data_IF_830519157594
#
_entry.id   IF_830519157594
#
_cell.length_a   1.000
_cell.length_b   1.000
_cell.length_c   1.000
_cell.angle_alpha   90.00
_cell.angle_beta   90.00
_cell.angle_gamma   90.00
#
_symmetry.space_group_name_H-M   'P 1'
#
loop_
_entity.id
_entity.type
_entity.pdbx_description
1 polymer ?
#
# COMPACT_ATOMS: atom_id res chain seq x y z
N UNK A 1 -25.71 -10.36 20.37
CA UNK A 1 -25.04 -9.23 20.85
C UNK A 1 -23.31 -9.69 20.49
N UNK A 2 -23.18 -9.08 18.92
CA UNK A 2 -22.22 -9.00 18.65
C UNK A 2 -21.34 -7.72 19.24
N UNK A 3 -20.07 -8.40 19.89
CA UNK A 3 -19.46 -7.03 20.20
C UNK A 3 -18.13 -7.13 19.27
N UNK A 4 -18.82 -6.34 18.46
CA UNK A 4 -17.41 -5.92 17.54
C UNK A 4 -16.60 -4.89 18.60
N UNK A 5 -14.80 -5.20 18.24
CA UNK A 5 -14.14 -4.46 18.88
C UNK A 5 -14.78 -3.10 18.67
N UNK A 6 -14.38 -2.56 20.10
CA UNK A 6 -14.69 -0.78 20.19
C UNK A 6 -13.03 -0.13 18.90
N UNK A 7 -13.46 -0.64 18.02
CA UNK A 7 -12.55 0.05 16.76
C UNK A 7 -12.23 1.90 17.11
N UNK A 8 -10.97 2.17 17.67
CA UNK A 8 -10.97 3.77 18.24
C UNK A 8 -11.22 4.66 17.19
N UNK A 9 -12.42 5.31 17.73
CA UNK A 9 -12.82 5.61 16.15
C UNK A 9 -12.80 7.09 16.14
N UNK A 10 -11.65 7.54 14.90
CA UNK A 10 -11.23 8.45 14.53
C UNK A 10 -9.66 8.77 13.78
N UNK A 11 -9.08 9.57 13.73
CA UNK A 11 -7.73 9.18 13.59
C UNK A 11 -6.47 9.36 14.99
N UNK A 12 -5.67 8.28 14.95
CA UNK A 12 -4.66 8.17 15.93
C UNK A 12 -3.05 9.67 15.64
N UNK A 13 -3.51 10.28 16.78
CA UNK A 13 -2.22 11.23 16.22
C UNK A 13 -0.86 10.59 16.36
N UNK A 14 -0.23 10.97 15.55
CA UNK A 14 1.26 10.58 15.18
C UNK A 14 2.37 11.44 16.16
N UNK A 15 2.85 10.90 17.24
CA UNK A 15 3.27 11.72 18.47
C UNK A 15 5.19 12.37 18.18
N UNK A 16 5.29 12.02 16.41
CA UNK A 16 6.23 12.70 16.05
C UNK A 16 5.90 14.00 15.27
N UNK A 17 4.54 14.35 14.52
CA UNK A 17 4.02 15.22 13.89
C UNK A 17 4.96 14.84 12.67
N UNK A 18 5.05 14.19 12.60
CA UNK A 18 5.39 13.38 10.76
C UNK A 18 4.55 12.84 9.82
N UNK A 19 3.53 12.49 10.84
CA UNK A 19 2.41 12.48 10.12
C UNK A 19 0.87 12.88 10.57
N UNK A 20 -0.11 13.02 9.84
CA UNK A 20 -1.38 13.19 10.55
C UNK A 20 -2.44 12.25 11.54
N UNK A 21 -1.82 11.03 11.23
CA UNK A 21 -2.62 9.90 11.95
C UNK A 21 -1.69 8.54 11.78
N UNK A 22 -1.61 7.59 12.65
CA UNK A 22 -0.52 6.32 13.03
C UNK A 22 -1.53 5.19 12.19
N UNK A 23 -2.29 5.52 11.85
CA UNK A 23 -3.85 4.81 11.06
C UNK A 23 -3.41 4.68 9.65
N UNK A 24 -2.47 5.63 8.68
CA UNK A 24 -2.23 5.84 7.77
C UNK A 24 -3.56 6.47 7.01
N UNK A 25 -3.59 6.65 6.04
CA UNK A 25 -4.91 6.64 4.64
C UNK A 25 -5.51 5.75 4.38
N UNK A 26 -5.32 4.31 4.06
CA UNK A 26 -5.74 3.52 3.41
C UNK A 26 -5.90 2.32 4.06
N UNK A 27 -6.90 1.56 4.55
CA UNK A 27 -6.67 -0.18 5.55
C UNK A 27 -6.36 -0.96 4.56
N UNK A 28 -5.24 -1.10 3.75
CA UNK A 28 -5.18 -2.48 3.29
C UNK A 28 -3.61 -2.98 3.82
N UNK A 29 -3.54 -4.21 3.61
CA UNK A 29 -2.00 -4.69 3.95
C UNK A 29 -0.96 -4.45 3.20
N UNK A 30 0.43 -4.56 3.19
CA UNK A 30 1.03 -3.99 2.33
C UNK A 30 1.34 -4.85 1.21
N UNK A 31 0.93 -6.13 1.09
CA UNK A 31 0.90 -6.83 -0.34
C UNK A 31 -0.44 -6.37 -1.02
N UNK A 32 -1.21 -5.81 -0.75
CA UNK A 32 -2.22 -5.37 -1.35
C UNK A 32 -1.66 -3.81 -1.84
N UNK A 33 -1.36 -3.10 -1.51
CA UNK A 33 -0.52 -1.71 -1.31
C UNK A 33 0.20 -1.65 -2.42
N UNK A 34 1.11 -2.51 -2.52
CA UNK A 34 2.66 -3.03 -3.50
C UNK A 34 1.97 -3.56 -4.79
N UNK A 35 0.48 -4.32 -5.11
CA UNK A 35 -0.58 -4.76 -6.02
C UNK A 35 -0.47 -3.59 -7.10
N UNK A 36 -1.49 -2.49 -5.46
CA UNK A 36 -2.31 -1.50 -6.79
C UNK A 36 -0.94 -0.82 -6.89
N UNK A 37 0.16 -0.62 -6.00
CA UNK A 37 1.25 0.84 -6.96
C UNK A 37 1.99 0.13 -8.42
N UNK A 38 2.16 -1.33 -8.27
CA UNK A 38 2.63 -1.57 -9.69
C UNK A 38 1.77 -1.56 -10.50
N UNK A 39 0.32 -1.77 -10.22
CA UNK A 39 -0.93 -1.52 -11.58
C UNK A 39 -0.88 -0.10 -11.61
N UNK A 40 -0.67 1.20 -10.44
CA UNK A 40 -1.13 2.37 -11.14
C UNK A 40 0.20 2.84 -11.88
N UNK A 41 1.29 2.00 -11.43
CA UNK A 41 2.41 2.56 -12.25
C UNK A 41 2.96 2.62 -13.77
N UNK A 42 2.39 1.05 -14.27
CA UNK A 42 1.45 0.52 -15.47
C UNK A 42 0.38 1.35 -16.66
N UNK A 43 0.13 1.92 -15.47
CA UNK A 43 -0.84 2.98 -15.97
C UNK A 43 -0.74 4.34 -16.06
N UNK A 44 0.90 4.58 -16.01
CA UNK A 44 1.37 5.72 -16.74
C UNK A 44 1.71 6.13 -18.04
N UNK A 45 1.18 7.04 -18.60
CA UNK A 45 1.69 7.43 -19.62
C UNK A 45 3.18 7.72 -20.18
N UNK A 46 2.97 6.86 -21.45
CA UNK A 46 4.58 6.88 -22.24
C UNK A 46 5.43 7.91 -21.86
N UNK A 47 6.84 8.33 -21.25
CA UNK A 47 7.48 9.19 -21.11
C UNK A 47 7.28 9.84 -20.00
N UNK A 48 6.41 9.33 -19.02
CA UNK A 48 6.23 9.67 -17.76
C UNK A 48 6.97 9.27 -16.58
N UNK A 49 7.77 9.82 -15.61
CA UNK A 49 8.98 9.47 -14.69
C UNK A 49 7.65 8.39 -13.87
N UNK A 50 8.53 7.59 -13.52
CA UNK A 50 7.94 6.43 -12.58
C UNK A 50 6.79 5.34 -13.30
N UNK A 51 6.90 5.62 -14.45
CA UNK A 51 6.45 4.43 -15.40
C UNK A 51 6.87 2.84 -15.45
N UNK A 52 6.30 1.92 -14.98
CA UNK A 52 6.35 0.38 -14.65
C UNK A 52 6.46 0.17 -16.24
N UNK A 53 7.49 -0.62 -16.94
CA UNK A 53 7.34 -1.07 -18.30
C UNK A 53 6.57 -2.93 -18.07
N UNK A 54 6.14 -2.88 -18.84
CA UNK A 54 5.68 -4.45 -18.77
C UNK A 54 6.23 -5.37 -19.06
N UNK A 55 7.82 -4.63 -19.30
CA UNK A 55 8.66 -6.07 -19.48
C UNK A 55 9.34 -6.38 -18.31
N UNK A 56 9.34 -5.79 -17.18
CA UNK A 56 9.39 -6.54 -15.75
C UNK A 56 8.65 -6.51 -14.86
N UNK A 57 8.85 -7.78 -14.46
CA UNK A 57 7.80 -8.67 -13.34
C UNK A 57 6.86 -7.98 -12.66
N UNK A 58 6.10 -8.43 -11.84
CA UNK A 58 5.49 -8.02 -10.77
C UNK A 58 6.52 -7.42 -9.38
N UNK A 59 5.61 -6.31 -8.70
CA UNK A 59 6.59 -5.92 -7.46
C UNK A 59 6.87 -6.87 -6.96
N UNK A 60 5.99 -7.60 -6.41
CA UNK A 60 6.23 -8.63 -5.58
C UNK A 60 7.40 -9.80 -5.51
N UNK A 61 7.38 -10.23 -7.10
CA UNK A 61 8.14 -11.06 -7.30
C UNK A 61 10.05 -10.45 -7.21
N UNK A 62 10.01 -9.04 -8.05
CA UNK A 62 10.81 -8.12 -8.17
C UNK A 62 11.79 -7.97 -6.33
N UNK A 63 10.60 -8.04 -5.78
CA UNK A 63 10.84 -7.74 -3.76
C UNK A 63 11.22 -9.17 -2.96
N UNK A 64 10.65 -10.42 -3.68
CA UNK A 64 10.84 -11.10 -3.65
C UNK A 64 9.89 -11.83 -2.11
N UNK A 65 8.57 -11.27 -2.56
CA UNK A 65 7.77 -10.99 -1.57
C UNK A 65 6.76 -12.17 -1.76
N UNK A 66 6.44 -12.84 -2.95
CA UNK A 66 5.47 -13.69 -3.74
C UNK A 66 6.07 -14.91 -3.11
N UNK A 67 6.83 -15.12 -2.20
CA UNK A 67 7.34 -16.47 -1.33
C UNK A 67 6.37 -16.62 -0.58
N UNK A 68 5.20 -18.19 -0.90
CA UNK A 68 4.75 -18.99 -0.12
C UNK A 68 5.65 -19.72 0.57
N UNK A 69 5.53 -19.19 1.89
CA UNK A 69 6.32 -20.15 3.18
C UNK A 69 5.42 -21.34 3.40
#
# INVERSE_FOLDING_TARGET
MDQRPEVELGPVLNKTGTRCSDKGFLPMSLGDYLQLLDWTGRQLAPGKKGRIPETVGPILERLQLDRKG
#
